data_IF_558639504573
#
_entry.id   IF_558639504573
#
_cell.length_a   1.000
_cell.length_b   1.000
_cell.length_c   1.000
_cell.angle_alpha   90.00
_cell.angle_beta   90.00
_cell.angle_gamma   90.00
#
_symmetry.space_group_name_H-M   'P 1'
#
loop_
_entity.id
_entity.type
_entity.pdbx_description
1 polymer ?
#
# COMPACT_ATOMS: atom_id res chain seq x y z
N UNK A 1 -0.58 -2.83 2.77
CA UNK A 1 -0.44 -1.55 2.94
C UNK A 1 1.20 -1.75 3.20
N UNK A 2 2.39 -0.61 2.96
CA UNK A 2 3.45 -1.05 3.25
C UNK A 2 3.78 -0.14 5.01
N UNK A 3 5.64 -0.18 4.67
CA UNK A 3 5.35 0.82 6.28
C UNK A 3 4.62 0.64 7.55
N UNK A 4 4.85 -0.65 7.66
CA UNK A 4 4.18 -1.12 9.10
C UNK A 4 2.78 -0.43 9.65
N UNK A 5 2.03 -0.16 8.65
CA UNK A 5 0.86 0.60 8.81
C UNK A 5 -0.12 -0.85 9.08
N UNK A 6 0.33 -1.52 8.39
CA UNK A 6 -1.08 -2.95 8.03
C UNK A 6 -0.20 -4.04 8.98
N UNK A 7 -0.22 -4.18 10.21
CA UNK A 7 -0.31 -4.97 11.18
C UNK A 7 -0.69 -6.47 11.24
N UNK A 8 -1.05 -7.39 11.83
CA UNK A 8 -1.57 -8.85 12.25
C UNK A 8 -2.69 -8.02 12.60
N UNK A 9 -3.34 -7.19 13.59
CA UNK A 9 -4.34 -7.11 14.39
C UNK A 9 -5.26 -6.23 13.37
N UNK A 10 -4.45 -5.57 12.72
CA UNK A 10 -5.43 -4.90 11.06
C UNK A 10 -5.79 -6.26 9.91
N UNK A 11 -5.09 -7.43 9.64
CA UNK A 11 -4.95 -8.01 8.58
C UNK A 11 -6.04 -8.87 9.19
N UNK A 12 -5.96 -9.40 10.29
CA UNK A 12 -6.77 -10.51 11.12
C UNK A 12 -8.40 -9.67 11.31
N UNK A 13 -8.61 -8.56 11.54
CA UNK A 13 -10.06 -7.97 11.87
C UNK A 13 -10.98 -7.69 10.44
N UNK A 14 -10.19 -7.42 9.03
CA UNK A 14 -10.26 -7.90 8.14
C UNK A 14 -10.37 -8.99 7.62
N UNK A 15 -10.04 -10.06 7.91
CA UNK A 15 -10.25 -11.27 7.79
C UNK A 15 -11.19 -11.70 8.09
N UNK A 16 -11.44 -11.26 9.68
CA UNK A 16 -12.47 -12.07 10.01
C UNK A 16 -13.81 -11.31 9.88
N UNK A 17 -13.61 -9.93 9.29
CA UNK A 17 -14.97 -9.43 8.62
C UNK A 17 -15.12 -10.09 7.58
N UNK A 18 -14.71 -11.14 6.79
CA UNK A 18 -14.89 -11.14 5.39
C UNK A 18 -14.28 -10.74 4.25
N UNK A 19 -12.94 -9.80 4.39
CA UNK A 19 -12.21 -9.27 3.57
C UNK A 19 -11.23 -10.13 3.46
N UNK A 20 -10.24 -9.37 2.31
CA UNK A 20 -8.63 -10.19 2.38
C UNK A 20 -7.82 -9.37 2.82
N UNK A 21 -7.56 -9.81 4.44
CA UNK A 21 -6.59 -9.00 5.25
C UNK A 21 -5.02 -8.98 4.58
N UNK A 22 -4.66 -8.30 4.47
CA UNK A 22 -3.15 -8.38 3.86
C UNK A 22 -2.07 -7.36 4.93
N UNK A 23 -1.36 -8.52 4.91
CA UNK A 23 -0.12 -8.07 5.77
C UNK A 23 1.08 -7.12 5.46
N UNK A 24 1.49 -6.19 5.59
CA UNK A 24 2.59 -5.17 5.21
C UNK A 24 3.81 -6.03 5.28
N UNK A 25 5.09 -5.93 4.36
CA UNK A 25 6.40 -6.19 3.98
C UNK A 25 7.05 -5.88 5.66
N UNK A 26 7.59 -6.86 6.84
CA UNK A 26 7.84 -6.87 7.44
C UNK A 26 9.33 -7.65 8.02
N UNK A 27 10.42 -7.40 8.85
CA UNK A 27 11.32 -8.50 9.02
C UNK A 27 10.61 -9.82 8.86
N UNK A 28 11.84 -10.40 8.46
CA UNK A 28 11.27 -11.83 8.07
C UNK A 28 10.46 -12.96 9.48
N UNK A 29 11.19 -12.40 10.69
CA UNK A 29 10.87 -13.49 11.67
C UNK A 29 9.57 -12.69 12.32
N UNK A 30 9.46 -11.35 11.71
CA UNK A 30 8.36 -10.71 12.61
C UNK A 30 7.15 -10.48 11.41
N UNK A 31 7.27 -11.14 10.27
CA UNK A 31 6.02 -11.03 9.32
C UNK A 31 5.73 -12.47 9.29
N UNK A 32 6.44 -13.99 10.15
CA UNK A 32 6.30 -15.22 10.48
C UNK A 32 5.57 -15.05 11.74
N UNK A 33 5.88 -14.25 12.62
CA UNK A 33 4.52 -14.00 13.74
C UNK A 33 3.70 -13.40 13.72
N UNK A 34 3.46 -12.41 12.71
CA UNK A 34 2.25 -11.67 11.87
C UNK A 34 1.21 -12.96 11.57
N UNK A 35 2.18 -13.72 10.57
CA UNK A 35 1.13 -14.57 9.68
C UNK A 35 0.30 -15.58 10.62
N UNK A 36 0.96 -16.23 11.82
CA UNK A 36 0.92 -16.81 12.89
C UNK A 36 -0.22 -16.35 13.74
N UNK A 37 0.10 -15.31 14.17
CA UNK A 37 -1.10 -14.72 14.81
C UNK A 37 -2.29 -13.93 13.82
N UNK A 38 -2.34 -13.46 12.64
CA UNK A 38 -3.57 -13.60 11.53
C UNK A 38 -4.51 -14.90 11.71
N UNK A 39 -3.68 -16.15 11.85
CA UNK A 39 -4.36 -17.58 11.71
C UNK A 39 -5.15 -17.76 13.10
N UNK A 40 -4.42 -17.37 14.03
CA UNK A 40 -4.86 -17.71 15.17
C UNK A 40 -6.42 -16.33 15.72
N UNK A 41 -5.85 -15.02 15.34
CA UNK A 41 -7.39 -14.06 15.19
C UNK A 41 -8.55 -14.15 14.19
N UNK A 42 -8.00 -15.40 13.41
CA UNK A 42 -9.10 -14.99 12.25
C UNK A 42 -8.97 -16.76 11.42
N UNK A 43 -9.25 -17.59 12.23
CA UNK A 43 -9.42 -19.25 11.86
C UNK A 43 -10.18 -19.74 10.55
N UNK A 44 -9.54 -20.38 10.03
CA UNK A 44 -9.96 -20.73 8.37
C UNK A 44 -10.15 -19.46 7.29
N UNK A 45 -9.71 -18.33 7.61
CA UNK A 45 -9.55 -16.93 6.45
C UNK A 45 -8.34 -16.86 5.95
N UNK A 46 -8.12 -16.24 4.37
CA UNK A 46 -7.04 -16.87 3.66
C UNK A 46 -6.15 -15.39 4.45
N UNK A 47 -4.88 -15.62 4.25
CA UNK A 47 -4.15 -14.60 4.80
C UNK A 47 -2.86 -13.92 3.50
N UNK A 48 -2.85 -13.05 3.84
CA UNK A 48 -2.15 -12.33 2.44
C UNK A 48 -1.28 -11.39 2.78
N UNK A 49 -0.29 -11.54 2.02
CA UNK A 49 1.27 -11.04 2.43
C UNK A 49 1.25 -10.11 1.21
N UNK A 50 1.85 -8.21 1.45
CA UNK A 50 2.42 -7.38 0.18
C UNK A 50 3.86 -7.79 0.35
N UNK A 51 4.29 -7.96 -0.90
CA UNK A 51 5.74 -8.00 -0.92
C UNK A 51 6.39 -6.61 -1.99
N UNK A 52 6.52 -5.80 -1.14
CA UNK A 52 7.38 -4.56 -1.44
C UNK A 52 8.69 -4.71 -2.75
N UNK A 53 8.60 -4.57 -4.28
CA UNK A 53 10.07 -5.39 -4.27
C UNK A 53 11.34 -4.57 -4.30
N UNK A 54 11.39 -3.08 -4.06
CA UNK A 54 12.10 -2.15 -3.19
C UNK A 54 13.26 -3.07 -2.73
N UNK A 55 11.97 -3.54 -1.61
CA UNK A 55 12.86 -3.75 -0.58
C UNK A 55 12.68 -5.41 0.24
N UNK A 56 12.19 -6.48 -0.99
CA UNK A 56 12.07 -7.50 -1.16
C UNK A 56 13.32 -8.31 -0.80
N UNK A 57 13.38 -9.32 0.33
CA UNK A 57 14.56 -10.50 0.17
C UNK A 57 14.03 -12.17 0.18
N UNK A 58 15.00 -12.82 -0.67
CA UNK A 58 14.26 -13.98 -0.63
C UNK A 58 14.03 -14.23 0.81
N UNK A 59 14.91 -14.17 1.97
CA UNK A 59 14.00 -14.50 3.43
C UNK A 59 12.64 -14.29 3.30
N UNK A 60 11.97 -13.28 2.82
CA UNK A 60 10.49 -13.11 2.94
C UNK A 60 9.99 -13.64 1.61
N UNK A 61 10.33 -14.44 0.79
CA UNK A 61 9.53 -15.17 -0.18
C UNK A 61 9.53 -16.41 0.77
N UNK A 62 10.71 -16.91 1.08
CA UNK A 62 10.63 -18.18 1.99
C UNK A 62 10.08 -18.20 2.90
N UNK A 63 9.58 -17.15 4.07
CA UNK A 63 8.85 -17.16 5.02
C UNK A 63 7.21 -17.60 4.32
N UNK A 64 7.12 -16.93 3.57
CA UNK A 64 5.55 -16.99 2.58
C UNK A 64 5.57 -17.92 1.74
N UNK A 65 6.49 -19.20 1.59
CA UNK A 65 6.54 -20.35 0.81
C UNK A 65 6.22 -21.40 2.20
N UNK A 66 7.21 -21.29 3.25
CA UNK A 66 6.87 -21.63 4.57
C UNK A 66 5.77 -21.92 5.17
N UNK A 67 5.35 -21.33 5.42
CA UNK A 67 4.16 -20.60 5.87
C UNK A 67 2.90 -20.96 5.70
N UNK A 68 2.74 -21.34 3.54
CA UNK A 68 2.05 -21.40 2.94
C UNK A 68 0.56 -20.17 2.80
N UNK A 69 1.52 -18.86 3.24
CA UNK A 69 0.19 -18.00 2.79
C UNK A 69 -0.32 -18.39 1.20
N UNK A 70 -1.81 -17.76 1.63
CA UNK A 70 -2.77 -17.99 0.45
C UNK A 70 -2.38 -17.06 -0.37
N UNK A 71 -2.45 -15.80 -0.31
CA UNK A 71 -2.71 -14.78 -1.36
C UNK A 71 -0.80 -14.27 -1.21
N UNK A 72 -0.04 -13.92 -2.08
CA UNK A 72 0.80 -12.57 -2.13
C UNK A 72 0.17 -11.80 -3.16
N UNK A 73 0.71 -10.40 -2.85
CA UNK A 73 0.32 -8.84 -3.39
C UNK A 73 2.15 -8.84 -3.77
N UNK A 74 2.72 -8.95 -5.08
CA UNK A 74 4.16 -8.31 -6.01
C UNK A 74 3.63 -7.08 -6.51
N UNK A 75 4.24 -5.68 -5.74
CA UNK A 75 3.90 -4.57 -5.70
C UNK A 75 5.05 -3.73 -6.27
N UNK A 76 5.22 -2.91 -6.98
CA UNK A 76 6.28 -1.72 -7.60
C UNK A 76 7.08 -2.78 -8.52
N UNK A 77 7.08 -3.94 -9.04
CA UNK A 77 8.12 -4.62 -9.56
C UNK A 77 7.65 -6.32 -9.74
N UNK A 78 8.87 -6.59 -9.91
CA UNK A 78 8.77 -8.50 -9.87
C UNK A 78 9.48 -8.57 -10.65
N UNK A 79 9.64 -10.35 -11.23
CA UNK A 79 9.94 -11.07 -12.21
C UNK A 79 8.95 -12.12 -12.50
N UNK A 80 9.16 -12.99 -13.56
CA UNK A 80 9.06 -13.59 -13.81
C UNK A 80 9.34 -15.19 -12.81
N UNK A 81 10.64 -15.31 -12.57
CA UNK A 81 11.08 -15.78 -11.29
C UNK A 81 10.38 -16.17 -10.11
N UNK A 82 10.34 -14.76 -9.69
CA UNK A 82 9.76 -14.53 -7.96
C UNK A 82 8.24 -14.57 -8.21
N UNK A 83 7.32 -15.00 -9.17
CA UNK A 83 5.99 -14.97 -9.38
C UNK A 83 5.83 -16.74 -9.43
N UNK A 84 6.40 -17.18 -10.19
CA UNK A 84 6.39 -19.03 -10.46
C UNK A 84 7.60 -19.65 -9.09
N UNK A 85 7.97 -18.80 -8.61
CA UNK A 85 8.60 -19.38 -6.80
C UNK A 85 7.49 -19.52 -6.22
N UNK A 86 6.43 -18.42 -6.02
CA UNK A 86 5.44 -18.23 -5.43
C UNK A 86 4.11 -19.39 -5.54
N UNK A 87 4.03 -19.41 -7.12
CA UNK A 87 2.82 -19.69 -7.85
C UNK A 87 3.07 -21.35 -8.06
N UNK A 88 4.59 -22.05 -7.53
CA UNK A 88 4.61 -23.17 -7.65
C UNK A 88 4.57 -23.79 -6.30
N UNK A 89 4.75 -22.94 -5.14
CA UNK A 89 3.97 -22.95 -3.52
C UNK A 89 2.93 -23.35 -3.65
N UNK A 90 1.71 -22.97 -4.33
CA UNK A 90 0.63 -22.85 -4.49
C UNK A 90 0.10 -21.72 -3.49
N UNK A 91 0.62 -20.79 -4.07
CA UNK A 91 0.78 -19.33 -3.18
C UNK A 91 -0.32 -18.29 -4.53
N UNK A 92 -1.22 -17.77 -4.08
CA UNK A 92 -2.22 -17.12 -5.26
C UNK A 92 -1.46 -15.90 -5.35
N UNK A 93 -0.78 -15.22 -6.48
CA UNK A 93 -0.05 -13.92 -7.19
C UNK A 93 -0.72 -13.26 -7.69
N UNK A 94 -1.22 -12.19 -7.30
CA UNK A 94 -1.30 -11.09 -7.62
C UNK A 94 0.06 -9.96 -7.86
N UNK A 95 -0.21 -8.89 -8.96
CA UNK A 95 0.53 -8.21 -8.92
C UNK A 95 -0.29 -6.99 -9.30
N UNK A 96 0.66 -5.95 -8.96
CA UNK A 96 0.29 -4.47 -8.65
C UNK A 96 0.77 -3.52 -10.05
N UNK A 97 0.02 -3.00 -11.27
CA UNK A 97 -0.04 -2.45 -12.11
C UNK A 97 -0.90 -1.45 -12.45
N UNK A 98 0.25 -0.25 -12.68
CA UNK A 98 -0.65 0.94 -13.21
C UNK A 98 -0.30 1.44 -14.56
N UNK A 99 -0.08 0.71 -15.32
CA UNK A 99 0.21 0.58 -17.18
C UNK A 99 -0.59 -0.77 -17.96
N UNK A 100 -0.71 -0.52 -19.02
CA UNK A 100 -1.23 -1.60 -19.58
C UNK A 100 0.08 -2.19 -19.91
N UNK A 101 1.51 -1.81 -19.95
CA UNK A 101 3.02 -2.16 -20.22
C UNK A 101 3.28 -3.80 -18.74
N UNK A 102 2.87 -2.51 -17.97
CA UNK A 102 3.42 -3.64 -16.57
C UNK A 102 1.83 -5.26 -16.67
N UNK A 103 1.23 -4.26 -16.97
CA UNK A 103 -0.31 -5.57 -16.65
C UNK A 103 0.32 -6.96 -17.54
N UNK A 104 0.53 -6.42 -19.06
CA UNK A 104 1.07 -7.62 -19.75
C UNK A 104 2.39 -8.38 -19.30
N UNK A 105 3.10 -7.71 -19.06
CA UNK A 105 4.20 -8.34 -18.38
C UNK A 105 4.05 -9.53 -16.70
N UNK A 106 3.36 -8.80 -16.42
CA UNK A 106 2.46 -9.44 -15.18
C UNK A 106 2.12 -10.67 -15.40
N UNK A 107 1.20 -10.62 -16.76
CA UNK A 107 0.74 -11.72 -17.04
C UNK A 107 1.23 -12.60 -18.13
N UNK A 108 2.64 -12.08 -18.84
CA UNK A 108 3.57 -13.19 -19.25
C UNK A 108 4.32 -13.69 -17.92
N UNK A 109 4.73 -13.05 -16.93
CA UNK A 109 5.18 -14.06 -15.84
C UNK A 109 4.23 -15.16 -15.09
N UNK A 110 2.90 -15.28 -14.96
CA UNK A 110 2.25 -15.68 -15.22
C UNK A 110 1.41 -15.83 -13.45
N UNK A 111 1.16 -14.12 -13.45
CA UNK A 111 0.49 -13.80 -12.09
C UNK A 111 -0.87 -14.93 -12.04
N UNK A 112 -1.66 -14.73 -11.33
CA UNK A 112 -3.03 -15.05 -11.92
C UNK A 112 -4.15 -14.54 -11.54
N UNK A 113 -3.30 -13.26 -10.96
CA UNK A 113 -4.85 -12.15 -11.15
C UNK A 113 -3.64 -10.49 -11.36
N UNK A 114 -4.38 -9.17 -11.06
CA UNK A 114 -4.06 -8.10 -11.09
C UNK A 114 -5.19 -6.93 -10.08
N UNK A 115 -3.89 -6.22 -9.78
CA UNK A 115 -4.55 -5.51 -9.07
C UNK A 115 -4.52 -3.97 -9.90
N UNK A 116 -4.81 -3.54 -10.58
CA UNK A 116 -4.90 -2.15 -11.26
C UNK A 116 -5.11 -0.96 -10.44
N UNK A 117 -4.22 -0.03 -9.95
CA UNK A 117 -3.73 1.11 -9.18
C UNK A 117 -4.07 2.33 -10.39
N UNK A 118 -5.01 2.99 -9.72
CA UNK A 118 -4.53 4.52 -10.59
C UNK A 118 -3.81 5.87 -9.43
N UNK A 119 -4.33 6.53 -10.08
CA UNK A 119 -3.20 8.16 -9.51
C UNK A 119 -3.58 8.07 -8.02
N UNK A 120 -4.77 8.39 -8.12
CA UNK A 120 -5.37 8.26 -7.02
C UNK A 120 -5.68 7.56 -5.32
N UNK A 121 -5.19 6.83 -5.85
CA UNK A 121 -4.60 5.89 -4.41
C UNK A 121 -3.04 6.81 -3.62
N UNK A 122 -3.65 6.25 -2.65
CA UNK A 122 -2.42 6.48 -1.26
C UNK A 122 -0.94 5.73 -1.37
N UNK A 123 0.02 6.56 -0.96
CA UNK A 123 0.80 5.96 -1.12
C UNK A 123 1.87 5.74 -2.18
N UNK A 124 2.72 4.50 -2.62
CA UNK A 124 3.36 4.80 -3.99
C UNK A 124 2.91 4.62 -5.10
N UNK A 125 2.64 5.10 -6.23
CA UNK A 125 1.86 4.85 -7.16
C UNK A 125 2.84 3.99 -8.89
N UNK A 126 2.33 3.47 -8.96
CA UNK A 126 2.61 2.33 -10.17
C UNK A 126 2.53 2.99 -11.70
N UNK A 127 1.38 4.07 -11.31
CA UNK A 127 1.51 4.95 -13.09
C UNK A 127 0.63 6.07 -12.14
N UNK A 128 0.14 6.78 -13.62
CA UNK A 128 -0.88 8.37 -13.60
C UNK A 128 -1.99 8.42 -14.02
N UNK A 129 -2.62 7.34 -14.50
CA UNK A 129 -3.87 6.89 -14.88
C UNK A 129 -4.95 7.23 -13.65
N UNK A 130 -6.16 7.54 -13.92
CA UNK A 130 -7.40 7.51 -12.57
C UNK A 130 -7.40 5.84 -12.66
N UNK A 131 -7.52 5.07 -11.61
CA UNK A 131 -8.14 3.32 -11.22
C UNK A 131 -9.39 3.44 -12.73
N UNK A 132 -10.36 4.40 -12.67
CA UNK A 132 -11.29 4.05 -13.78
C UNK A 132 -11.14 4.36 -14.98
N UNK A 133 -10.42 5.00 -15.48
CA UNK A 133 -9.83 5.26 -16.99
C UNK A 133 -8.95 4.04 -16.90
N UNK A 134 -7.91 3.22 -16.36
CA UNK A 134 -7.01 2.38 -16.55
C UNK A 134 -7.60 1.28 -16.76
N UNK A 135 -8.60 0.82 -15.95
CA UNK A 135 -9.41 -0.31 -15.37
C UNK A 135 -9.78 -1.42 -16.73
N UNK A 136 -10.24 -0.54 -18.19
CA UNK A 136 -10.37 -1.20 -18.76
C UNK A 136 -9.08 -1.74 -19.88
N UNK A 137 -8.44 -0.91 -19.87
CA UNK A 137 -6.49 -1.41 -20.32
C UNK A 137 -6.37 -2.72 -19.60
N UNK A 138 -6.60 -2.57 -18.43
CA UNK A 138 -6.39 -3.98 -17.41
C UNK A 138 -7.04 -4.76 -17.48
N UNK A 139 -8.16 -5.26 -17.78
CA UNK A 139 -9.31 -6.00 -18.35
C UNK A 139 -8.90 -6.22 -19.60
N UNK A 140 -8.84 -5.68 -20.35
CA UNK A 140 -8.34 -6.19 -21.69
C UNK A 140 -6.80 -7.26 -22.40
N UNK A 141 -6.51 -7.34 -21.11
CA UNK A 141 -4.95 -7.76 -21.34
C UNK A 141 -4.68 -8.49 -19.80
N UNK A 142 -6.05 -8.96 -18.95
CA UNK A 142 -5.85 -9.87 -18.27
C UNK A 142 -5.73 -11.24 -18.53
N UNK A 143 -6.64 -11.42 -19.76
CA UNK A 143 -6.56 -12.58 -20.03
C UNK A 143 -7.80 -13.80 -19.49
N UNK A 144 -8.76 -13.15 -18.85
CA UNK A 144 -9.84 -13.79 -17.74
C UNK A 144 -9.28 -13.83 -16.44
N UNK A 145 -8.12 -13.62 -15.85
CA UNK A 145 -7.85 -13.42 -14.32
C UNK A 145 -8.39 -11.98 -14.09
N UNK A 146 -8.72 -12.28 -12.79
CA UNK A 146 -9.40 -11.09 -12.22
C UNK A 146 -8.86 -10.18 -11.43
N UNK A 147 -9.28 -8.77 -12.11
CA UNK A 147 -8.39 -7.35 -11.89
C UNK A 147 -9.27 -7.00 -10.39
N UNK A 148 -8.24 -6.43 -9.65
CA UNK A 148 -9.22 -6.03 -8.40
C UNK A 148 -8.65 -4.17 -8.64
N UNK A 149 -9.49 -3.52 -8.30
CA UNK A 149 -9.45 -1.89 -8.74
C UNK A 149 -8.67 -1.45 -7.29
N UNK A 150 -7.72 -0.72 -7.41
CA UNK A 150 -7.05 0.30 -6.35
C UNK A 150 -6.81 1.45 -6.41
N UNK A 151 -7.22 2.64 -5.77
CA UNK A 151 -7.28 3.98 -6.01
C UNK A 151 -8.64 4.57 -5.26
N UNK A 152 -8.86 5.36 -4.86
CA UNK A 152 -9.96 6.06 -4.75
C UNK A 152 -11.33 5.59 -3.86
N UNK A 153 -11.12 4.01 -3.32
CA UNK A 153 -12.17 3.55 -2.56
C UNK A 153 -12.38 3.48 -1.04
N UNK A 154 -13.44 4.10 -0.62
CA UNK A 154 -13.56 4.64 0.40
C UNK A 154 -15.19 3.98 1.14
N UNK A 155 -16.12 3.84 -0.05
CA UNK A 155 -17.65 3.23 0.30
C UNK A 155 -18.10 2.48 -0.50
N UNK A 156 -19.35 1.68 -0.64
CA UNK A 156 -19.89 1.21 -1.00
C UNK A 156 -20.13 1.30 -2.65
N UNK A 157 -20.60 2.33 -2.93
CA UNK A 157 -20.69 3.62 -3.86
C UNK A 157 -19.15 3.50 -5.12
N UNK A 158 -18.28 3.32 -3.92
CA UNK A 158 -17.09 3.15 -5.36
C UNK A 158 -16.74 2.24 -5.20
N UNK A 159 -16.84 1.47 -4.90
CA UNK A 159 -16.88 -0.77 -4.67
C UNK A 159 -18.09 -0.69 -5.62
N UNK A 160 -19.44 0.05 -6.06
CA UNK A 160 -20.32 -0.73 -6.82
C UNK A 160 -19.87 -0.13 -8.42
N UNK A 161 -19.06 1.07 -8.40
CA UNK A 161 -18.47 1.43 -9.39
C UNK A 161 -17.21 0.76 -9.69
N UNK A 162 -16.59 0.56 -9.59
CA UNK A 162 -15.22 -0.58 -9.56
C UNK A 162 -16.06 -1.85 -10.22
N UNK A 163 -16.71 -2.57 -9.72
CA UNK A 163 -17.49 -3.47 -10.07
C UNK A 163 -18.59 -3.76 -11.44
N UNK A 164 -19.18 -2.41 -11.33
CA UNK A 164 -19.97 -2.19 -12.83
C UNK A 164 -19.11 -2.10 -14.01
N UNK A 165 -17.84 -1.55 -13.68
CA UNK A 165 -16.57 -1.11 -14.80
C UNK A 165 -15.79 -2.38 -15.14
N UNK A 166 -16.62 -3.69 -14.53
CA UNK A 166 -15.77 -4.89 -14.34
C UNK A 166 -14.71 -5.19 -13.58
N UNK A 167 -14.62 -4.87 -12.60
CA UNK A 167 -13.37 -5.24 -11.58
C UNK A 167 -13.95 -5.96 -10.97
N UNK A 168 -13.22 -7.29 -10.69
CA UNK A 168 -13.75 -8.67 -10.03
C UNK A 168 -13.85 -8.26 -8.38
N UNK A 169 -13.09 -6.81 -7.85
CA UNK A 169 -13.54 -6.31 -6.45
C UNK A 169 -12.51 -5.10 -6.35
N UNK A 170 -12.43 -4.92 -4.97
CA UNK A 170 -11.43 -3.38 -5.11
C UNK A 170 -10.30 -4.10 -3.79
N UNK A 171 -9.11 -2.85 -3.90
CA UNK A 171 -8.52 -2.60 -2.68
C UNK A 171 -8.35 -1.40 -2.40
N UNK A 172 -8.41 -1.41 -0.90
CA UNK A 172 -8.73 -0.04 0.13
C UNK A 172 -7.51 0.13 0.95
N UNK A 173 -6.87 1.46 0.64
CA UNK A 173 -5.44 1.24 2.03
C UNK A 173 -6.28 2.22 2.44
N UNK A 174 -6.17 3.84 2.17
CA UNK A 174 -6.58 4.67 3.00
C UNK A 174 -8.18 5.12 4.07
N UNK A 175 -8.90 4.14 3.48
CA UNK A 175 -10.21 3.53 4.35
C UNK A 175 -9.87 2.99 5.64
N UNK A 176 -9.09 1.85 5.62
CA UNK A 176 -8.19 0.94 6.41
C UNK A 176 -7.58 2.10 7.46
N UNK A 177 -6.50 2.99 6.85
CA UNK A 177 -5.63 3.94 8.03
C UNK A 177 -6.44 4.43 9.11
N UNK A 178 -8.12 4.78 9.28
CA UNK A 178 -9.41 5.21 9.95
C UNK A 178 -10.01 4.02 10.11
N UNK A 179 -9.22 3.07 10.89
CA UNK A 179 -9.68 2.06 11.73
C UNK A 179 -8.89 1.94 12.99
N UNK A 180 -9.57 1.22 14.03
CA UNK A 180 -9.34 1.38 15.14
C UNK A 180 -8.08 0.34 15.55
N UNK A 181 -8.10 -0.75 14.42
CA UNK A 181 -6.79 -1.69 14.42
C UNK A 181 -5.73 -1.44 13.30
N UNK A 182 -5.66 -0.14 12.94
CA UNK A 182 -4.42 0.16 11.99
C UNK A 182 -3.27 0.59 13.46
N UNK A 183 -2.52 0.87 12.30
CA UNK A 183 -1.20 0.96 13.72
C UNK A 183 -0.82 2.89 12.99
N UNK A 184 -1.36 3.13 12.22
CA UNK A 184 -1.33 4.77 12.18
C UNK A 184 -1.55 5.22 13.08
N UNK A 185 -0.50 6.45 13.48
CA UNK A 185 -0.65 7.13 14.37
C UNK A 185 -1.81 8.28 14.89
N UNK A 186 -2.16 8.27 15.94
CA UNK A 186 -3.21 9.36 15.88
C UNK A 186 -3.58 10.44 15.51
N UNK A 187 -2.42 10.69 15.93
CA UNK A 187 -2.27 12.41 14.90
C UNK A 187 -1.81 12.09 13.58
N UNK A 188 -2.01 11.18 12.80
CA UNK A 188 -1.62 11.13 11.73
C UNK A 188 -3.17 11.27 10.91
N UNK A 189 -4.10 9.79 11.65
CA UNK A 189 -5.41 9.75 11.84
C UNK A 189 -6.37 10.99 11.65
N UNK A 190 -6.36 12.05 12.77
CA UNK A 190 -6.48 13.16 12.70
C UNK A 190 -6.27 14.21 11.86
N UNK A 191 -5.30 14.12 10.84
CA UNK A 191 -4.84 14.67 9.92
C UNK A 191 -5.16 14.30 8.93
N UNK A 192 -5.53 12.76 8.64
CA UNK A 192 -6.25 12.77 7.48
C UNK A 192 -8.02 13.17 7.21
N UNK A 193 -8.46 12.99 8.93
CA UNK A 193 -9.79 13.57 8.92
C UNK A 193 -9.99 14.92 8.64
N UNK A 194 -8.73 16.00 8.74
CA UNK A 194 -8.71 17.52 8.43
C UNK A 194 -8.08 17.39 7.25
N UNK A 195 -7.86 16.53 6.13
CA UNK A 195 -7.55 16.61 5.23
C UNK A 195 -8.44 16.95 4.08
N UNK A 196 -8.08 18.47 3.36
CA UNK A 196 -8.96 19.11 2.40
C UNK A 196 -8.00 18.75 0.73
N UNK A 197 -7.06 17.96 0.85
CA UNK A 197 -6.39 17.73 -0.23
C UNK A 197 -5.12 16.77 -0.60
N UNK A 198 -5.03 15.93 -1.11
CA UNK A 198 -3.76 15.21 -1.12
C UNK A 198 -2.83 15.57 -2.50
N UNK A 199 -1.50 15.52 -2.23
CA UNK A 199 -0.50 15.74 -3.43
C UNK A 199 0.06 15.24 -3.58
N UNK A 200 0.72 14.53 -4.90
CA UNK A 200 1.54 13.67 -5.62
C UNK A 200 3.30 14.16 -5.05
N UNK A 201 4.34 13.87 -5.11
CA UNK A 201 5.40 13.74 -4.52
C UNK A 201 6.48 12.62 -4.83
N UNK A 202 7.65 13.42 -4.88
CA UNK A 202 8.63 12.06 -4.66
C UNK A 202 9.39 12.86 -3.38
N UNK A 203 8.90 13.35 -2.37
CA UNK A 203 10.06 14.31 -1.35
C UNK A 203 10.17 12.94 -0.58
N UNK A 204 9.80 12.02 0.17
CA UNK A 204 9.86 10.72 1.04
C UNK A 204 10.27 9.47 0.23
N UNK A 205 11.44 10.20 -0.76
CA UNK A 205 12.01 8.80 -1.66
C UNK A 205 13.57 8.55 -1.38
N UNK A 206 13.69 8.88 0.07
CA UNK A 206 15.32 8.10 0.26
C UNK A 206 15.09 6.86 0.44
N UNK A 207 16.14 5.90 -0.36
CA UNK A 207 16.22 4.38 -0.39
C UNK A 207 14.95 4.35 -1.62
N UNK A 208 13.99 5.21 -1.92
CA UNK A 208 12.94 4.74 -2.79
C UNK A 208 12.19 5.70 -3.42
N UNK A 209 13.18 6.26 -4.64
CA UNK A 209 12.40 7.59 -5.36
C UNK A 209 11.84 8.13 -6.23
N UNK A 210 10.55 6.95 -6.07
CA UNK A 210 9.12 6.45 -6.98
C UNK A 210 8.39 7.74 -6.34
N UNK A 211 7.47 8.23 -7.39
CA UNK A 211 6.11 8.70 -7.08
C UNK A 211 5.19 8.51 -5.80
N UNK A 212 4.80 9.19 -5.33
CA UNK A 212 3.98 8.85 -4.04
C UNK A 212 2.88 9.73 -3.55
N UNK A 213 1.60 9.42 -3.27
CA UNK A 213 0.49 10.63 -2.80
C UNK A 213 0.06 10.45 -1.24
N UNK A 214 0.78 11.84 -0.63
CA UNK A 214 0.27 12.27 0.76
C UNK A 214 -0.73 13.03 1.20
N UNK A 215 -0.89 13.36 2.12
CA UNK A 215 -1.53 14.79 2.83
C UNK A 215 -0.20 15.48 3.17
N UNK A 216 -0.28 16.52 2.85
CA UNK A 216 0.51 17.43 3.11
C UNK A 216 0.73 17.62 4.83
N UNK A 217 2.64 18.41 4.62
CA UNK A 217 2.86 18.39 6.26
C UNK A 217 3.80 19.10 6.24
N UNK A 218 4.49 19.65 7.23
CA UNK A 218 5.64 20.34 7.64
C UNK A 218 6.99 20.45 6.35
N UNK A 219 7.12 19.10 6.31
CA UNK A 219 7.95 18.37 5.10
C UNK A 219 7.70 18.98 3.72
N UNK A 220 6.77 19.03 3.04
CA UNK A 220 6.11 19.15 1.86
C UNK A 220 5.81 20.32 2.13
N UNK A 221 5.50 21.28 2.94
CA UNK A 221 5.51 22.86 2.52
C UNK A 221 6.79 23.40 2.72
N UNK A 222 7.58 22.82 2.95
CA UNK A 222 9.09 23.23 3.17
C UNK A 222 9.81 23.09 1.95
N UNK A 223 9.75 21.66 1.24
CA UNK A 223 10.69 20.71 0.42
C UNK A 223 9.92 20.69 -1.05
N UNK A 224 8.23 20.83 -1.18
CA UNK A 224 7.60 20.81 -2.01
C UNK A 224 7.32 22.05 -3.09
N UNK A 225 7.51 22.53 -4.46
CA UNK A 225 6.65 23.14 -5.31
C UNK A 225 5.40 22.90 -4.64
N UNK A 226 4.58 24.06 -5.56
CA UNK A 226 3.11 23.95 -5.96
C UNK A 226 2.31 23.18 -6.64
N UNK A 227 3.20 22.34 -7.47
CA UNK A 227 2.99 21.44 -8.20
C UNK A 227 3.19 19.96 -7.19
N UNK A 228 3.84 20.05 -5.96
CA UNK A 228 3.72 18.88 -4.98
C UNK A 228 5.08 18.13 -5.39
N UNK A 229 5.71 18.40 -6.56
CA UNK A 229 7.50 18.39 -6.80
C UNK A 229 8.34 18.33 -5.91
N UNK A 230 8.58 17.62 -4.91
CA UNK A 230 10.09 18.13 -4.43
C UNK A 230 11.21 18.56 -5.08
N UNK A 231 11.85 19.67 -4.15
CA UNK A 231 12.67 20.78 -4.92
C UNK A 231 13.88 20.59 -5.06
N UNK A 232 14.78 20.64 -5.81
CA UNK A 232 16.24 20.18 -6.06
C UNK A 232 17.11 19.28 -5.26
N UNK A 233 17.36 19.58 -4.16
CA UNK A 233 17.97 19.29 -2.66
C UNK A 233 17.53 18.13 -2.40
N UNK A 234 16.34 17.72 -2.24
CA UNK A 234 16.12 16.65 -1.65
C UNK A 234 15.44 15.07 -3.09
N UNK A 235 15.22 15.89 -4.20
CA UNK A 235 15.28 15.45 -5.60
C UNK A 235 16.07 14.67 -5.86
N UNK A 236 17.82 15.64 -5.76
CA UNK A 236 19.11 15.13 -6.00
C UNK A 236 19.62 13.68 -4.91
N UNK A 237 19.40 14.06 -3.57
CA UNK A 237 19.73 13.38 -2.56
C UNK A 237 18.57 11.37 -2.48
N UNK A 238 17.12 12.16 -3.17
CA UNK A 238 16.98 10.78 -3.33
C UNK A 238 16.97 10.04 -4.47
N UNK A 239 17.19 10.58 -6.17
CA UNK A 239 17.86 9.86 -7.09
C UNK A 239 18.87 9.29 -6.93
N UNK A 240 20.17 9.68 -6.05
CA UNK A 240 21.37 8.96 -5.73
C UNK A 240 21.18 7.54 -5.13
N UNK A 241 19.92 8.05 -3.66
CA UNK A 241 19.81 6.73 -2.58
C UNK A 241 19.17 5.17 -3.07
N UNK A 242 18.70 4.94 -3.86
CA UNK A 242 18.08 3.71 -4.54
C UNK A 242 19.02 2.29 -3.52
N UNK A 243 20.39 2.54 -3.36
CA UNK A 243 20.74 1.25 -3.41
C UNK A 243 20.93 1.24 -1.47
N UNK A 244 20.01 2.23 -0.97
CA UNK A 244 20.12 2.13 0.47
C UNK A 244 18.66 1.05 0.81
N UNK A 245 17.55 0.80 -0.02
CA UNK A 245 17.52 0.29 0.02
C UNK A 245 17.41 -1.76 0.15
N UNK A 246 18.59 -1.52 0.45
CA UNK A 246 19.43 -3.01 0.23
C UNK A 246 19.96 -2.60 1.68
N UNK A 247 20.17 -1.96 2.51
CA UNK A 247 20.39 -1.94 4.24
C UNK A 247 18.98 -2.23 5.22
N UNK A 248 18.90 -2.42 6.33
CA UNK A 248 18.26 -2.82 7.54
C UNK A 248 17.62 -1.50 7.36
N UNK A 249 16.63 -1.32 7.55
CA UNK A 249 15.49 0.03 7.84
C UNK A 249 16.19 0.33 9.72
N UNK A 250 16.49 1.61 9.52
CA UNK A 250 16.80 1.47 11.05
C UNK A 250 15.91 2.58 11.53
N UNK A 251 14.87 2.32 12.58
CA UNK A 251 13.88 3.31 13.00
C UNK A 251 14.96 4.69 13.14
N UNK A 252 16.51 4.70 13.41
CA UNK A 252 16.92 5.70 13.65
C UNK A 252 16.83 6.70 12.47
N UNK A 253 16.66 6.22 10.94
CA UNK A 253 16.61 7.56 10.11
C UNK A 253 15.54 8.14 10.58
N UNK A 254 14.73 7.58 11.45
CA UNK A 254 13.58 8.59 11.30
C UNK A 254 13.80 10.23 12.46
N UNK A 255 14.72 9.61 13.53
CA UNK A 255 14.99 10.12 14.64
C UNK A 255 15.84 11.26 13.63
N UNK A 256 16.75 11.30 13.36
CA UNK A 256 17.50 12.05 11.90
C UNK A 256 16.78 13.57 11.31
N UNK A 257 15.30 12.19 11.15
CA UNK A 257 14.67 13.27 9.85
C UNK A 257 14.01 14.44 10.68
N UNK A 258 13.80 15.97 10.23
CA UNK A 258 13.72 17.39 10.55
C UNK A 258 13.16 17.85 9.50
N UNK A 259 11.84 18.15 9.87
CA UNK A 259 11.69 19.50 8.23
C UNK A 259 12.11 20.56 7.65
N UNK A 260 13.33 20.78 8.55
CA UNK A 260 14.46 21.37 8.15
C UNK A 260 15.91 21.13 6.97
N UNK A 261 15.70 19.49 7.37
CA UNK A 261 16.64 18.74 6.78
C UNK A 261 16.08 18.47 4.88
N UNK A 262 16.67 18.02 4.11
CA UNK A 262 16.24 17.77 2.91
C UNK A 262 16.49 16.20 2.97
N UNK A 263 16.01 15.30 3.86
CA UNK A 263 16.01 13.97 4.37
C UNK A 263 15.01 13.07 4.49
N UNK A 264 13.86 12.21 3.60
CA UNK A 264 12.95 12.19 3.87
C UNK A 264 12.68 10.39 3.56
N UNK A 265 13.41 9.54 3.92
CA UNK A 265 12.52 8.01 4.09
C UNK A 265 11.25 7.67 4.11
N UNK A 266 10.81 6.79 3.16
CA UNK A 266 9.14 6.07 3.00
C UNK A 266 8.57 5.69 3.98
N UNK A 267 9.24 6.29 5.45
CA UNK A 267 8.01 5.21 6.42
C UNK A 267 7.57 6.22 7.08
N UNK A 268 6.01 5.23 7.41
CA UNK A 268 5.08 6.55 7.57
C UNK A 268 4.99 6.64 9.69
N UNK A 269 4.25 7.60 9.69
CA UNK A 269 4.25 7.42 11.04
C UNK A 269 2.87 6.44 11.84
N UNK A 270 3.52 5.68 12.80
CA UNK A 270 2.80 4.78 13.51
C UNK A 270 2.87 4.80 14.85
N UNK A 271 2.39 4.29 15.13
CA UNK A 271 1.64 3.98 16.71
C UNK A 271 3.20 3.95 17.49
N UNK A 272 3.34 4.37 18.81
CA UNK A 272 5.04 4.23 19.27
C UNK A 272 5.51 5.50 19.20
N UNK A 273 5.04 5.82 17.99
CA UNK A 273 6.30 7.20 17.41
C UNK A 273 6.04 8.56 18.38
N UNK A 274 7.24 9.64 18.48
CA UNK A 274 6.18 11.02 18.73
C UNK A 274 5.48 11.76 17.81
N UNK A 275 4.26 12.28 18.37
CA UNK A 275 3.45 12.86 17.26
C UNK A 275 3.97 14.12 16.49
N UNK A 276 5.04 14.63 16.63
CA UNK A 276 6.23 15.64 16.22
C UNK A 276 6.77 14.81 15.02
N UNK A 277 6.37 13.36 14.90
CA UNK A 277 6.85 12.04 13.17
C UNK A 277 5.96 12.98 12.39
N UNK A 278 4.59 12.80 12.11
CA UNK A 278 3.77 13.77 11.29
C UNK A 278 4.15 14.77 10.59
N UNK A 279 5.22 15.32 11.05
CA UNK A 279 5.17 16.72 10.43
C UNK A 279 6.83 16.38 9.77
N UNK A 280 7.19 15.22 9.68
CA UNK A 280 8.32 15.28 9.07
C UNK A 280 8.38 13.43 8.16
N UNK A 281 7.16 12.92 8.20
CA UNK A 281 7.04 11.32 7.71
C UNK A 281 6.02 11.54 6.70
N UNK A 282 6.34 10.28 5.77
CA UNK A 282 5.47 10.33 4.88
C UNK A 282 3.80 9.68 5.64
N UNK A 283 2.78 11.01 5.58
CA UNK A 283 1.61 10.73 5.55
C UNK A 283 0.74 10.02 4.66
N UNK A 284 1.03 9.25 4.05
CA UNK A 284 0.49 8.14 2.98
C UNK A 284 -1.05 8.41 3.02
N UNK A 285 -1.77 9.13 1.71
CA UNK A 285 -3.51 8.86 1.79
C UNK A 285 -3.71 9.23 0.21
N UNK A 286 -4.62 8.69 -0.06
CA UNK A 286 -5.46 8.65 -1.48
C UNK A 286 -6.34 9.84 -1.39
N UNK A 287 -7.03 10.29 -2.15
CA UNK A 287 -7.51 11.23 -2.64
C UNK A 287 -8.81 10.89 -1.93
N UNK A 288 -9.46 9.46 -1.97
CA UNK A 288 -10.81 9.40 -0.71
C UNK A 288 -10.50 9.90 0.52
N UNK A 289 -9.89 10.60 1.37
CA UNK A 289 -9.48 11.54 2.11
C UNK A 289 -11.04 12.55 2.23
N UNK A 290 -10.97 12.72 1.16
CA UNK A 290 -11.97 13.96 1.15
C UNK A 290 -13.44 13.42 0.91
N UNK A 291 -13.67 12.41 1.45
CA UNK A 291 -14.87 11.42 1.65
C UNK A 291 -15.16 10.78 3.28
N UNK A 292 -14.10 10.78 3.66
CA UNK A 292 -14.27 10.45 4.86
C UNK A 292 -13.92 10.86 5.86
N UNK A 293 -14.90 11.18 7.16
CA UNK A 293 -15.28 11.64 8.11
C UNK A 293 -14.97 11.10 9.46
N UNK A 294 -14.51 9.81 9.67
CA UNK A 294 -14.77 9.29 10.93
C UNK A 294 -13.56 7.84 11.47
N UNK A 295 -12.97 7.73 12.18
CA UNK A 295 -12.45 6.33 12.30
C UNK A 295 -13.56 5.57 13.28
N UNK A 296 -13.30 4.12 12.28
CA UNK A 296 -14.24 3.08 12.59
C UNK A 296 -13.27 1.25 12.90
N UNK A 297 -14.47 0.43 12.81
CA UNK A 297 -13.58 -0.87 13.82
C UNK A 297 -13.53 -1.44 11.73
N UNK A 298 -12.19 -2.10 11.85
CA UNK A 298 -11.96 -2.66 10.17
C UNK A 298 -13.24 -3.53 9.30
N UNK A 299 -13.92 -4.43 10.70
CA UNK A 299 -15.23 -5.00 10.57
C UNK A 299 -16.66 -4.05 10.19
N UNK A 300 -16.49 -2.67 10.24
CA UNK A 300 -17.58 -1.45 9.74
C UNK A 300 -16.87 -1.40 8.65
N UNK A 301 -15.56 -0.78 8.38
CA UNK A 301 -15.25 -0.61 6.83
C UNK A 301 -15.23 -1.55 5.92
N UNK A 302 -14.95 -2.98 6.59
CA UNK A 302 -15.34 -3.97 5.00
C UNK A 302 -16.51 -3.90 4.86
N UNK A 303 -17.85 -4.31 5.56
CA UNK A 303 -19.23 -3.85 5.73
C UNK A 303 -19.95 -3.24 4.59
N UNK A 304 -19.16 -1.69 4.80
CA UNK A 304 -19.62 -0.73 4.30
C UNK A 304 -19.12 -1.07 2.73
N UNK A 305 -17.84 -1.25 2.38
CA UNK A 305 -17.80 -1.69 1.09
C UNK A 305 -18.32 -2.77 0.76
N UNK A 306 -18.59 -3.76 1.53
CA UNK A 306 -18.76 -4.80 0.89
C UNK A 306 -20.40 -4.59 -0.12
N UNK A 307 -21.18 -3.86 0.97
CA UNK A 307 -22.37 -3.28 0.55
C UNK A 307 -22.81 -2.94 -1.11
N UNK A 308 -21.49 -2.38 -1.45
CA UNK A 308 -21.79 -1.85 -2.96
C UNK A 308 -21.43 -3.53 -4.04
N UNK A 309 -21.08 -4.57 -3.45
CA UNK A 309 -21.39 -5.69 -4.07
C UNK A 309 -22.95 -6.50 -4.08
N UNK A 310 -23.49 -5.90 -3.20
CA UNK A 310 -24.92 -6.11 -3.12
C UNK A 310 -25.89 -5.35 -4.05
#
# INVERSE_FOLDING_TARGET
MGGGLAGPELAAAVAAAGGLGTLGLAPPNDLRESISRVRADAPGRAVAVNLLTPFLRRSHVSVCVREAVDVAVVAFGGDRRLVEELSDAGVFVFVMVGTADQARRAVAWGADGLIAQGDEAGGHLCGTAVALEFLPRALAVADGRPVLLAGGIATGSDTRAALAAGASGVVAGTRFLLTHESRAHPEYQRRILAAERTIRTNLFGLSWPAPHRVIPNAATDRWCRADGSAKAVPRLINGGSAFLARLPATSSVLRLQAPRMPLFSPIAPTVGMPASAVDRAACYAGQSVLRMNSVTSARQAVAELAAGGQ
#
